data_IF_712775441520
#
_entry.id   IF_712775441520
#
_cell.length_a   1.000
_cell.length_b   1.000
_cell.length_c   1.000
_cell.angle_alpha   90.00
_cell.angle_beta   90.00
_cell.angle_gamma   90.00
#
_symmetry.space_group_name_H-M   'P 1'
#
loop_
_entity.id
_entity.type
_entity.pdbx_description
1 polymer ?
#
# COMPACT_ATOMS: atom_id res chain seq x y z
N UNK A 1 -8.46 -5.15 -29.69
CA UNK A 1 -7.49 -3.84 -29.05
C UNK A 1 -7.61 -3.45 -27.97
N UNK A 2 -6.61 -3.49 -26.95
CA UNK A 2 -6.49 -3.27 -25.87
C UNK A 2 -7.37 -1.61 -25.45
N UNK A 3 -8.32 -0.98 -24.81
CA UNK A 3 -8.04 -0.19 -24.26
C UNK A 3 -6.87 1.16 -23.99
N UNK A 4 -6.81 2.35 -24.80
CA UNK A 4 -5.68 3.10 -24.29
C UNK A 4 -6.04 3.28 -22.84
N UNK A 5 -4.73 3.49 -21.89
CA UNK A 5 -5.00 3.54 -20.63
C UNK A 5 -5.35 4.61 -20.23
N UNK A 6 -5.51 5.24 -19.19
CA UNK A 6 -6.05 6.29 -17.94
C UNK A 6 -5.30 6.64 -16.94
N UNK A 7 -5.00 7.97 -16.34
CA UNK A 7 -4.51 7.91 -15.37
C UNK A 7 -5.43 7.42 -14.36
N UNK A 8 -6.56 7.29 -13.85
CA UNK A 8 -7.29 6.31 -12.98
C UNK A 8 -6.92 5.11 -13.06
N UNK A 9 -6.42 4.66 -13.59
CA UNK A 9 -5.84 3.07 -13.78
C UNK A 9 -4.73 2.72 -12.74
N UNK A 10 -3.60 4.05 -12.59
CA UNK A 10 -2.48 3.86 -11.73
C UNK A 10 -2.58 4.55 -10.79
N UNK A 11 -3.69 5.24 -10.53
CA UNK A 11 -3.88 5.97 -8.97
C UNK A 11 -4.34 5.55 -7.94
N UNK A 12 -4.46 3.71 -8.35
CA UNK A 12 -4.48 3.31 -6.44
C UNK A 12 -3.24 2.68 -6.77
N UNK A 13 -2.12 2.21 -7.52
CA UNK A 13 -0.96 2.06 -6.70
C UNK A 13 0.10 3.09 -7.19
N UNK A 14 -0.28 4.00 -7.65
CA UNK A 14 0.57 5.52 -7.05
C UNK A 14 0.28 5.79 -5.77
N UNK A 15 -1.02 5.93 -5.70
CA UNK A 15 -1.58 6.32 -3.80
C UNK A 15 -0.74 5.05 -2.89
N UNK A 16 -0.41 3.58 -3.41
CA UNK A 16 0.42 2.90 -2.67
C UNK A 16 1.51 3.02 -2.12
N UNK A 17 2.31 3.82 -3.08
CA UNK A 17 3.63 3.67 -3.25
C UNK A 17 3.74 5.44 -2.86
N UNK A 18 3.15 6.26 -3.04
CA UNK A 18 3.49 7.22 -2.46
C UNK A 18 3.37 7.11 -0.55
N UNK A 19 2.11 6.13 0.09
CA UNK A 19 2.13 6.08 1.29
C UNK A 19 3.26 5.32 2.05
N UNK A 20 3.57 4.02 0.98
CA UNK A 20 4.56 2.67 1.65
C UNK A 20 6.07 4.08 1.89
N UNK A 21 6.32 4.79 0.75
CA UNK A 21 7.46 5.76 0.74
C UNK A 21 7.71 6.64 1.77
N UNK A 22 6.80 7.44 1.89
CA UNK A 22 6.10 8.42 3.31
C UNK A 22 6.51 7.86 4.93
N UNK A 23 5.58 6.73 5.21
CA UNK A 23 5.24 5.85 6.21
C UNK A 23 6.41 5.28 6.57
N UNK A 24 7.07 4.28 5.87
CA UNK A 24 8.13 3.65 6.26
C UNK A 24 9.63 4.16 5.98
N UNK A 25 9.70 4.64 4.58
CA UNK A 25 10.89 5.25 4.38
C UNK A 25 11.49 6.57 4.47
N UNK A 26 11.22 7.28 4.34
CA UNK A 26 11.25 9.03 4.74
C UNK A 26 11.24 9.20 6.01
N UNK A 27 11.10 8.53 7.05
CA UNK A 27 11.33 8.46 8.21
C UNK A 27 12.56 7.58 8.84
N UNK A 28 13.20 7.01 7.71
CA UNK A 28 14.19 6.24 8.55
C UNK A 28 15.68 6.64 7.56
N UNK A 29 16.86 6.62 7.77
CA UNK A 29 18.14 6.60 7.12
C UNK A 29 18.42 5.45 5.99
N UNK A 30 17.28 5.85 4.84
CA UNK A 30 17.34 4.52 3.72
C UNK A 30 18.84 3.94 3.60
N UNK A 31 19.87 5.09 3.78
CA UNK A 31 21.16 4.93 3.15
C UNK A 31 21.50 3.58 4.07
N UNK A 32 21.10 3.01 5.34
CA UNK A 32 21.48 1.99 5.95
C UNK A 32 20.73 0.48 5.89
N UNK A 33 20.13 0.68 4.63
CA UNK A 33 19.10 -0.63 4.62
C UNK A 33 19.67 -1.67 3.14
N UNK A 34 19.80 -2.67 3.53
CA UNK A 34 20.70 -3.43 2.61
C UNK A 34 19.29 -3.65 1.77
N UNK A 35 19.44 -4.97 0.84
CA UNK A 35 18.21 -5.37 -0.11
C UNK A 35 17.39 -5.86 0.68
N UNK A 36 18.07 -7.32 1.37
CA UNK A 36 16.94 -8.19 2.20
C UNK A 36 16.33 -7.33 3.08
N UNK A 37 16.75 -6.59 3.98
CA UNK A 37 15.58 -5.15 5.13
C UNK A 37 14.77 -4.42 4.47
N UNK A 38 14.81 -4.37 2.68
CA UNK A 38 13.79 -3.84 2.39
C UNK A 38 12.84 -4.37 1.69
N UNK A 39 13.19 -5.23 1.83
CA UNK A 39 12.40 -6.93 0.82
C UNK A 39 11.16 -6.66 1.89
N UNK A 40 11.76 -7.29 3.41
CA UNK A 40 11.18 -7.41 4.87
C UNK A 40 10.33 -6.10 4.99
N UNK A 41 11.02 -5.51 4.96
CA UNK A 41 9.77 -3.84 5.28
C UNK A 41 8.48 -3.84 4.01
N UNK A 42 8.92 -4.39 2.87
CA UNK A 42 7.66 -3.85 2.20
C UNK A 42 7.17 -5.33 2.58
N UNK A 43 7.15 -6.43 2.74
CA UNK A 43 6.45 -7.64 3.00
C UNK A 43 5.72 -7.29 3.75
N UNK A 44 6.38 -6.75 5.08
CA UNK A 44 5.43 -6.47 6.01
C UNK A 44 4.26 -5.19 6.02
N UNK A 45 4.71 -4.22 5.31
CA UNK A 45 3.84 -3.28 4.97
C UNK A 45 2.85 -3.54 4.28
N UNK A 46 2.73 -4.44 3.30
CA UNK A 46 1.80 -4.98 2.34
C UNK A 46 0.97 -5.88 3.20
N UNK A 47 1.09 -6.49 4.24
CA UNK A 47 0.63 -7.17 4.89
C UNK A 47 0.16 -6.50 5.77
N UNK A 48 0.08 -5.06 6.52
CA UNK A 48 -0.43 -4.12 7.51
C UNK A 48 -1.73 -3.57 6.46
N UNK A 49 -1.02 -3.31 5.45
CA UNK A 49 -1.82 -2.36 4.54
C UNK A 49 -2.92 -2.96 4.17
N UNK A 50 -3.29 -4.44 3.83
CA UNK A 50 -3.98 -4.70 3.75
C UNK A 50 -5.25 -5.62 4.75
N UNK A 51 -4.72 -5.80 5.93
CA UNK A 51 -5.08 -6.57 6.83
C UNK A 51 -5.47 -5.79 8.27
N UNK A 52 -4.70 -4.48 8.06
CA UNK A 52 -4.55 -3.82 9.47
C UNK A 52 -5.29 -2.50 9.08
N UNK A 53 -4.66 -1.77 8.27
CA UNK A 53 -4.35 -0.28 8.15
C UNK A 53 -6.41 0.13 7.83
N UNK A 54 -6.85 0.91 8.82
CA UNK A 54 -8.08 1.63 8.88
C UNK A 54 -8.11 2.51 8.04
N UNK A 55 -8.95 2.64 6.56
CA UNK A 55 -9.42 3.84 5.99
C UNK A 55 -10.90 3.72 6.33
N UNK A 56 -11.26 5.05 6.12
CA UNK A 56 -12.17 5.59 6.64
C UNK A 56 -13.07 5.75 5.48
N UNK A 57 -12.26 5.50 4.20
CA UNK A 57 -13.69 5.20 2.92
C UNK A 57 -14.26 3.90 2.89
N UNK A 58 -13.74 3.24 3.72
CA UNK A 58 -13.85 1.57 3.90
C UNK A 58 -14.89 1.34 4.94
N UNK A 59 -15.61 2.21 5.78
CA UNK A 59 -16.48 2.14 6.97
C UNK A 59 -15.78 1.87 8.05
N UNK A 60 -14.48 2.59 8.04
CA UNK A 60 -13.52 2.39 9.16
C UNK A 60 -13.36 0.90 8.95
N UNK A 61 -12.78 0.14 8.18
CA UNK A 61 -12.29 -1.45 7.99
C UNK A 61 -10.77 -1.77 7.06
N UNK A 62 -10.13 -2.21 7.20
CA UNK A 62 -8.99 -2.83 6.65
C UNK A 62 -9.68 -3.35 4.97
N UNK A 63 -8.95 -3.36 4.01
CA UNK A 63 -9.00 -3.59 2.60
C UNK A 63 -10.05 -4.52 2.80
N UNK A 64 -8.87 -6.01 3.24
CA UNK A 64 -9.32 -7.36 3.26
C UNK A 64 -11.27 -7.46 4.54
N UNK A 65 -10.98 -6.71 5.29
CA UNK A 65 -12.48 -6.62 6.19
C UNK A 65 -12.96 -6.03 5.49
N UNK A 66 -13.17 -5.04 4.55
CA UNK A 66 -14.06 -4.35 3.96
C UNK A 66 -14.57 -5.13 2.70
N UNK A 67 -13.61 -6.31 2.56
CA UNK A 67 -14.41 -6.66 1.05
C UNK A 67 -14.83 -8.28 1.59
N UNK A 68 -14.74 -8.77 2.67
CA UNK A 68 -15.72 -9.79 2.77
C UNK A 68 -17.01 -9.49 3.85
N UNK A 69 -16.79 -8.21 3.86
CA UNK A 69 -18.11 -7.41 4.24
C UNK A 69 -19.00 -6.99 3.33
N UNK A 70 -18.94 -6.56 2.13
CA UNK A 70 -19.64 -6.12 1.07
C UNK A 70 -19.71 -7.26 0.21
N UNK A 71 -19.64 -8.73 -0.05
CA UNK A 71 -20.01 -9.92 -0.29
C UNK A 71 -21.44 -10.05 -0.41
#
# INVERSE_FOLDING_TARGET
>A
MSRTGNCHDNALIESFHSHLKSEEFYAQSIKQLNSSSIIQIVDEYIHYYNNERIQRKLTNMSPIVYRTHVV
#
